data_IF_904223968813
#
_entry.id   IF_904223968813
#
_cell.length_a   1.000
_cell.length_b   1.000
_cell.length_c   1.000
_cell.angle_alpha   90.00
_cell.angle_beta   90.00
_cell.angle_gamma   90.00
#
_symmetry.space_group_name_H-M   'P 1'
#
loop_
_entity.id
_entity.type
_entity.pdbx_description
1 polymer ?
#
# COMPACT_ATOMS: atom_id res chain seq x y z
N UNK A 1 -20.62 -18.61 -99.55
CA UNK A 1 -21.35 -19.85 -98.88
C UNK A 1 -20.94 -19.85 -97.36
N UNK A 2 -22.18 -19.80 -96.29
CA UNK A 2 -22.06 -20.51 -94.48
C UNK A 2 -20.70 -20.64 -94.10
N UNK A 3 -20.13 -20.13 -92.86
CA UNK A 3 -20.75 -20.59 -91.71
C UNK A 3 -20.01 -19.11 -90.43
N UNK A 4 -20.58 -17.86 -90.24
CA UNK A 4 -21.47 -17.73 -88.81
C UNK A 4 -20.77 -18.68 -87.70
N UNK A 5 -20.38 -17.54 -86.67
CA UNK A 5 -20.90 -17.79 -85.45
C UNK A 5 -20.38 -18.25 -84.35
N UNK A 6 -19.92 -17.65 -83.33
CA UNK A 6 -19.68 -18.10 -81.54
C UNK A 6 -18.53 -18.08 -81.66
N UNK A 7 -17.73 -17.28 -80.00
CA UNK A 7 -18.35 -16.80 -78.73
C UNK A 7 -17.93 -16.02 -78.12
N UNK A 8 -18.64 -15.14 -77.69
CA UNK A 8 -18.28 -14.30 -75.99
C UNK A 8 -16.85 -14.59 -75.18
N UNK A 9 -16.01 -13.86 -74.62
CA UNK A 9 -15.57 -14.36 -73.47
C UNK A 9 -14.83 -13.06 -73.18
N UNK A 10 -15.24 -11.85 -72.45
CA UNK A 10 -15.25 -10.62 -72.14
C UNK A 10 -14.06 -11.18 -70.80
N UNK A 11 -12.81 -10.56 -70.76
CA UNK A 11 -11.84 -11.43 -69.76
C UNK A 11 -11.15 -10.42 -69.15
N UNK A 12 -11.87 -8.86 -68.29
CA UNK A 12 -11.20 -8.16 -67.34
C UNK A 12 -11.15 -8.81 -66.34
N UNK A 13 -10.15 -9.13 -65.43
CA UNK A 13 -9.75 -9.02 -64.28
C UNK A 13 -8.01 -9.57 -63.50
N UNK A 14 -8.17 -8.84 -62.91
CA UNK A 14 -7.36 -9.13 -61.51
C UNK A 14 -5.78 -9.28 -62.03
N UNK A 15 -5.11 -8.14 -62.31
CA UNK A 15 -3.89 -7.92 -61.73
C UNK A 15 -3.64 -8.64 -60.37
N UNK A 16 -3.05 -9.90 -59.98
CA UNK A 16 -3.25 -10.40 -58.19
C UNK A 16 -2.03 -9.69 -57.88
N UNK A 17 -2.11 -8.48 -56.70
CA UNK A 17 -1.53 -7.56 -56.21
C UNK A 17 -1.27 -8.70 -55.14
N UNK A 18 -0.22 -9.99 -55.20
CA UNK A 18 1.22 -10.21 -54.05
C UNK A 18 1.15 -9.00 -53.53
N UNK A 19 0.89 -7.82 -53.07
CA UNK A 19 1.54 -6.89 -52.06
C UNK A 19 1.27 -8.21 -50.69
N UNK A 20 2.12 -8.26 -50.80
CA UNK A 20 2.69 -9.08 -49.08
C UNK A 20 2.67 -8.14 -47.93
N UNK A 21 2.05 -8.16 -47.25
CA UNK A 21 2.12 -7.39 -45.70
C UNK A 21 3.07 -8.05 -44.64
N UNK A 22 4.28 -8.18 -45.62
CA UNK A 22 5.48 -8.43 -44.75
C UNK A 22 6.38 -6.85 -44.27
N UNK A 23 6.18 -6.74 -43.18
CA UNK A 23 6.89 -6.00 -42.44
C UNK A 23 6.20 -4.39 -42.24
N UNK A 24 5.02 -4.94 -41.17
CA UNK A 24 5.12 -3.25 -40.08
C UNK A 24 3.85 -3.52 -38.78
N UNK A 25 4.20 -4.22 -38.20
CA UNK A 25 3.64 -5.00 -37.03
C UNK A 25 4.57 -4.18 -35.90
N UNK A 26 5.69 -3.63 -36.05
CA UNK A 26 6.05 -3.35 -35.06
C UNK A 26 5.44 -2.01 -33.78
N UNK A 27 4.73 -1.43 -34.88
CA UNK A 27 3.95 -0.01 -34.22
C UNK A 27 2.83 -0.62 -33.16
N UNK A 28 2.16 -1.49 -33.18
CA UNK A 28 1.12 -1.86 -32.02
C UNK A 28 1.64 -2.91 -30.94
N UNK A 29 2.88 -3.28 -30.58
CA UNK A 29 3.40 -4.12 -29.73
C UNK A 29 3.74 -3.13 -28.19
N UNK A 30 4.03 -1.95 -28.85
CA UNK A 30 4.92 -0.77 -28.02
C UNK A 30 4.00 -0.40 -27.32
N UNK A 31 2.45 0.10 -27.72
CA UNK A 31 1.44 0.72 -26.65
C UNK A 31 0.55 -0.78 -26.25
N UNK A 32 0.94 -1.64 -26.04
CA UNK A 32 0.45 -2.64 -25.08
C UNK A 32 0.75 -2.70 -23.63
N UNK A 33 0.29 -3.04 -22.82
CA UNK A 33 0.88 -3.41 -21.65
C UNK A 33 1.73 -4.49 -21.61
N UNK A 34 2.78 -4.62 -20.72
CA UNK A 34 3.66 -5.95 -20.45
C UNK A 34 3.44 -6.64 -19.29
N UNK A 35 2.07 -6.24 -18.50
CA UNK A 35 1.55 -6.67 -17.94
C UNK A 35 0.23 -6.62 -17.79
N UNK A 36 -0.47 -7.54 -17.33
CA UNK A 36 -1.95 -7.45 -17.27
C UNK A 36 -2.58 -7.24 -15.84
N UNK A 37 -3.40 -6.84 -15.98
CA UNK A 37 -4.30 -5.97 -14.64
C UNK A 37 -5.19 -5.80 -15.28
N UNK A 38 -6.25 -6.42 -13.49
CA UNK A 38 -7.85 -5.96 -13.85
C UNK A 38 -8.59 -4.66 -14.06
N UNK A 39 -9.64 -4.41 -14.43
CA UNK A 39 -9.86 -3.70 -14.63
C UNK A 39 -10.13 -2.45 -13.28
N UNK A 40 -10.42 -3.00 -11.81
CA UNK A 40 -10.40 -1.89 -10.64
C UNK A 40 -8.85 -2.00 -10.22
N UNK A 41 -8.00 -3.00 -10.53
CA UNK A 41 -6.04 -2.64 -10.40
C UNK A 41 -6.21 -1.43 -11.44
N UNK A 42 -6.20 -1.32 -12.54
CA UNK A 42 -5.84 -0.80 -13.39
C UNK A 42 -5.78 0.89 -12.64
N UNK A 43 -7.36 0.81 -12.38
CA UNK A 43 -7.98 2.66 -11.40
C UNK A 43 -6.99 2.70 -10.51
N UNK A 44 -7.05 2.02 -9.62
CA UNK A 44 -5.79 2.27 -8.20
C UNK A 44 -4.56 2.44 -8.74
N UNK A 45 -3.90 1.23 -9.88
CA UNK A 45 -2.55 1.67 -10.40
C UNK A 45 -2.31 2.91 -11.22
N UNK A 46 -2.92 3.69 -11.79
CA UNK A 46 -3.62 4.93 -12.50
C UNK A 46 -3.11 6.03 -11.61
N UNK A 47 -4.40 5.91 -10.38
CA UNK A 47 -4.43 6.52 -9.50
C UNK A 47 -3.21 6.76 -8.55
N UNK A 48 -2.34 6.12 -8.38
CA UNK A 48 -0.93 6.30 -8.04
C UNK A 48 -0.07 6.63 -8.86
N UNK A 49 -0.38 6.55 -10.50
CA UNK A 49 0.45 7.08 -11.65
C UNK A 49 0.45 8.44 -11.21
N UNK A 50 -0.41 9.25 -11.34
CA UNK A 50 -0.80 10.48 -10.97
C UNK A 50 -0.38 10.50 -9.81
N UNK A 51 -0.52 10.42 -8.53
CA UNK A 51 0.51 10.84 -7.28
C UNK A 51 1.92 10.74 -7.69
N UNK A 52 2.43 10.05 -7.99
CA UNK A 52 3.93 10.01 -8.72
C UNK A 52 4.23 10.88 -9.79
N UNK A 53 3.05 11.49 -10.51
CA UNK A 53 3.80 12.08 -11.63
C UNK A 53 3.64 13.61 -11.10
N UNK A 54 2.81 13.91 -9.60
CA UNK A 54 2.71 14.99 -9.01
C UNK A 54 3.99 15.03 -8.43
N UNK A 55 4.26 14.08 -7.86
CA UNK A 55 5.61 14.25 -6.72
C UNK A 55 6.86 14.04 -7.68
N UNK A 56 6.79 13.59 -9.14
CA UNK A 56 7.85 13.94 -9.80
C UNK A 56 8.13 15.31 -10.29
N UNK A 57 6.93 16.07 -10.00
CA UNK A 57 7.03 17.84 -10.62
C UNK A 57 7.61 18.36 -9.29
N UNK A 58 7.68 17.91 -8.03
CA UNK A 58 8.24 18.07 -6.91
C UNK A 58 9.98 18.25 -6.92
N UNK A 59 10.36 17.75 -7.91
CA UNK A 59 11.62 17.34 -8.03
C UNK A 59 12.75 18.17 -7.69
N UNK A 60 13.76 18.50 -7.18
CA UNK A 60 14.91 19.24 -7.19
C UNK A 60 15.63 18.33 -7.08
N UNK A 61 17.20 18.79 -8.35
CA UNK A 61 17.70 18.37 -7.69
C UNK A 61 18.44 16.43 -8.02
N UNK A 62 19.63 15.73 -8.13
CA UNK A 62 19.62 14.98 -9.37
C UNK A 62 19.39 13.67 -8.71
N UNK A 63 19.86 13.31 -7.31
CA UNK A 63 19.51 12.32 -6.89
C UNK A 63 18.61 11.84 -5.72
N UNK A 64 17.11 12.58 -5.76
CA UNK A 64 16.37 12.37 -5.37
C UNK A 64 14.80 12.23 -5.97
N UNK A 65 15.21 11.47 -7.36
CA UNK A 65 14.06 11.43 -8.26
C UNK A 65 14.11 10.17 -9.27
N UNK A 66 14.85 9.46 -8.45
CA UNK A 66 15.16 7.84 -9.48
C UNK A 66 14.11 7.23 -8.89
N UNK A 67 13.72 6.80 -7.69
CA UNK A 67 12.86 6.50 -7.12
C UNK A 67 11.43 6.83 -7.71
N UNK A 68 11.18 7.88 -7.84
CA UNK A 68 9.95 8.43 -8.23
C UNK A 68 9.45 7.99 -9.54
N UNK A 69 10.67 8.46 -10.08
CA UNK A 69 10.74 7.54 -11.56
C UNK A 69 10.54 6.30 -12.01
N UNK A 70 11.59 5.76 -11.25
CA UNK A 70 11.13 4.16 -11.10
C UNK A 70 9.84 3.54 -11.00
N UNK A 71 9.07 3.90 -9.67
CA UNK A 71 8.12 3.40 -9.24
C UNK A 71 6.93 3.61 -10.67
N UNK A 72 7.25 5.36 -10.99
CA UNK A 72 6.21 5.39 -12.44
C UNK A 72 6.57 4.49 -13.42
N UNK A 73 7.59 4.32 -13.97
CA UNK A 73 8.07 3.22 -14.84
C UNK A 73 7.64 2.25 -14.83
N UNK A 74 7.47 1.59 -13.57
CA UNK A 74 7.21 -0.14 -12.90
C UNK A 74 5.61 0.09 -12.93
N UNK A 75 4.99 1.39 -12.72
CA UNK A 75 3.42 1.54 -13.38
C UNK A 75 2.93 1.37 -14.40
N UNK A 76 4.03 1.98 -15.51
CA UNK A 76 3.78 2.18 -16.71
C UNK A 76 4.20 1.02 -17.27
N UNK A 77 4.38 -0.47 -16.87
CA UNK A 77 4.23 -1.58 -17.43
C UNK A 77 2.89 -2.29 -17.17
N UNK A 78 1.65 -1.34 -16.73
CA UNK A 78 0.37 -1.93 -16.68
C UNK A 78 -0.11 -1.00 -17.62
N UNK A 79 0.35 -0.30 -17.95
CA UNK A 79 -0.11 1.11 -19.05
C UNK A 79 0.24 0.59 -20.43
N UNK A 80 1.55 0.89 -21.18
CA UNK A 80 2.27 0.70 -22.10
C UNK A 80 3.59 0.56 -21.83
N UNK A 81 4.51 -0.15 -22.81
CA UNK A 81 5.81 -0.53 -22.70
C UNK A 81 6.22 0.86 -23.11
N UNK A 82 5.92 1.77 -24.00
CA UNK A 82 6.54 3.08 -24.04
C UNK A 82 6.38 3.77 -23.16
N UNK A 83 5.19 3.72 -22.26
CA UNK A 83 5.10 4.80 -20.97
C UNK A 83 6.34 3.98 -19.97
N UNK A 84 6.37 2.69 -19.67
CA UNK A 84 7.44 2.16 -18.85
C UNK A 84 8.82 2.74 -19.23
N UNK A 85 9.31 2.42 -20.56
CA UNK A 85 10.97 2.62 -20.84
C UNK A 85 11.02 4.19 -20.96
N UNK A 86 9.82 4.79 -21.75
CA UNK A 86 10.15 6.50 -21.10
C UNK A 86 10.81 6.81 -19.65
N UNK A 87 9.94 6.19 -18.86
CA UNK A 87 10.07 6.36 -17.73
C UNK A 87 11.49 5.67 -16.26
N UNK A 88 11.80 4.47 -17.01
CA UNK A 88 13.13 3.85 -17.37
C UNK A 88 14.24 4.92 -17.80
N UNK A 89 14.63 5.18 -18.70
CA UNK A 89 15.42 6.00 -19.45
C UNK A 89 15.32 7.10 -18.44
N UNK A 90 14.30 7.77 -17.99
CA UNK A 90 14.52 8.76 -16.92
C UNK A 90 15.51 8.67 -15.78
N UNK A 91 14.74 7.24 -15.30
CA UNK A 91 15.99 6.65 -13.62
C UNK A 91 17.35 6.98 -14.34
N UNK A 92 17.62 6.45 -15.61
CA UNK A 92 19.10 6.41 -15.90
C UNK A 92 19.67 8.30 -16.25
N UNK A 93 19.11 8.96 -16.51
CA UNK A 93 19.09 10.00 -17.18
C UNK A 93 19.32 10.80 -15.75
N UNK A 94 18.86 10.71 -14.70
CA UNK A 94 18.70 11.52 -13.60
C UNK A 94 19.98 10.92 -12.76
N UNK A 95 19.72 9.83 -12.49
CA UNK A 95 21.18 8.94 -11.33
C UNK A 95 21.70 7.55 -12.11
N UNK A 96 22.61 8.16 -12.81
CA UNK A 96 22.94 6.78 -13.53
C UNK A 96 23.66 5.54 -13.52
N UNK A 97 24.32 6.30 -11.82
CA UNK A 97 25.03 5.25 -10.77
C UNK A 97 24.20 4.70 -9.91
N UNK A 98 23.11 4.65 -9.75
CA UNK A 98 22.12 3.92 -8.97
C UNK A 98 21.63 2.75 -9.19
N UNK A 99 21.78 2.19 -7.90
CA UNK A 99 20.85 0.77 -8.34
C UNK A 99 19.42 0.91 -9.17
N UNK A 100 18.92 1.92 -9.11
CA UNK A 100 17.68 1.76 -9.58
C UNK A 100 17.99 2.01 -11.04
N UNK A 101 18.92 2.88 -11.50
CA UNK A 101 19.50 2.88 -13.34
C UNK A 101 20.01 1.69 -13.56
N UNK A 102 20.66 0.61 -12.63
CA UNK A 102 21.14 -0.81 -13.30
C UNK A 102 19.96 -1.40 -13.34
N UNK A 103 19.02 -1.85 -12.56
CA UNK A 103 17.77 -2.14 -13.04
C UNK A 103 17.00 -1.85 -14.03
N UNK A 104 17.09 -0.79 -14.16
CA UNK A 104 16.28 -0.14 -15.34
C UNK A 104 16.71 -0.17 -16.42
N UNK A 105 17.62 -0.30 -16.69
CA UNK A 105 18.75 -0.56 -18.05
C UNK A 105 18.41 -2.55 -18.08
N UNK A 106 18.48 -3.27 -17.33
CA UNK A 106 17.62 -4.76 -17.69
C UNK A 106 15.96 -4.54 -17.90
N UNK A 107 15.17 -4.02 -16.90
CA UNK A 107 13.98 -3.41 -17.50
C UNK A 107 14.15 -2.96 -18.92
N UNK A 108 14.49 -2.41 -19.62
CA UNK A 108 14.65 -2.05 -21.01
C UNK A 108 14.99 -2.63 -22.08
N UNK A 109 16.10 -3.46 -21.78
CA UNK A 109 16.43 -4.50 -22.57
C UNK A 109 15.17 -5.87 -22.40
N UNK A 110 14.79 -6.09 -21.91
CA UNK A 110 13.36 -6.98 -21.26
C UNK A 110 12.61 -6.21 -22.41
N UNK A 111 11.97 -4.90 -22.14
CA UNK A 111 10.62 -4.64 -23.17
C UNK A 111 10.91 -4.32 -24.27
N UNK A 112 12.49 -4.01 -25.12
CA UNK A 112 12.70 -3.73 -26.11
C UNK A 112 13.10 -5.71 -26.99
N UNK A 113 13.69 -6.41 -25.87
CA UNK A 113 13.49 -8.06 -27.28
C UNK A 113 12.74 -8.73 -26.73
N UNK A 114 11.90 -8.45 -25.87
CA UNK A 114 10.38 -9.26 -25.99
C UNK A 114 9.41 -8.31 -27.04
N UNK A 115 9.69 -8.06 -27.89
CA UNK A 115 9.15 -7.33 -29.36
C UNK A 115 9.08 -7.69 -30.77
N UNK A 116 9.85 -8.59 -30.66
CA UNK A 116 10.01 -9.53 -31.65
C UNK A 116 10.62 -11.38 -31.76
N UNK A 117 9.91 -11.88 -32.32
CA UNK A 117 10.43 -13.07 -32.55
C UNK A 117 11.16 -13.08 -33.56
N UNK A 118 12.74 -12.93 -33.42
CA UNK A 118 13.82 -13.08 -34.03
C UNK A 118 13.73 -14.39 -34.40
N UNK A 119 13.85 -15.17 -35.81
CA UNK A 119 14.13 -16.26 -36.09
C UNK A 119 14.09 -16.91 -35.20
N UNK A 120 13.58 -17.97 -34.46
CA UNK A 120 14.32 -19.28 -33.74
C UNK A 120 13.73 -20.39 -35.05
N UNK A 121 14.97 -20.81 -34.81
CA UNK A 121 14.86 -22.09 -36.01
C UNK A 121 13.73 -22.92 -35.69
N UNK A 122 12.60 -23.52 -36.29
CA UNK A 122 11.62 -24.22 -35.93
C UNK A 122 12.20 -25.39 -35.05
N UNK A 123 13.19 -26.15 -35.73
CA UNK A 123 13.90 -27.28 -34.74
C UNK A 123 13.92 -26.59 -33.12
N UNK A 124 14.93 -25.62 -32.94
CA UNK A 124 14.78 -25.23 -31.34
C UNK A 124 13.44 -24.78 -30.87
N UNK A 125 12.49 -23.97 -31.60
CA UNK A 125 11.15 -24.07 -30.76
C UNK A 125 10.60 -25.40 -30.39
N UNK A 126 10.78 -26.08 -31.54
CA UNK A 126 10.15 -27.66 -30.82
C UNK A 126 10.81 -28.34 -29.99
N UNK A 127 12.34 -28.24 -29.96
CA UNK A 127 12.82 -29.29 -28.76
C UNK A 127 13.42 -28.38 -27.21
N UNK A 128 13.38 -26.75 -27.28
CA UNK A 128 12.82 -26.46 -26.32
C UNK A 128 11.57 -25.59 -26.11
N UNK A 129 10.30 -25.78 -26.13
CA UNK A 129 9.41 -25.09 -26.42
C UNK A 129 8.52 -25.77 -25.08
N UNK A 130 8.69 -26.70 -24.06
CA UNK A 130 7.83 -26.75 -23.23
C UNK A 130 8.48 -26.32 -21.85
N UNK A 131 9.77 -26.87 -21.68
CA UNK A 131 10.54 -26.70 -20.64
C UNK A 131 11.00 -25.15 -20.93
N UNK A 132 11.49 -24.02 -21.37
CA UNK A 132 11.80 -23.08 -21.49
C UNK A 132 10.28 -22.18 -21.56
N UNK A 133 9.50 -22.19 -22.02
CA UNK A 133 7.95 -21.88 -22.05
C UNK A 133 7.62 -21.92 -20.69
N UNK A 134 7.72 -22.59 -20.05
CA UNK A 134 7.04 -22.88 -18.37
C UNK A 134 8.03 -22.11 -17.41
N UNK A 135 9.21 -22.38 -17.70
CA UNK A 135 9.89 -21.58 -16.91
C UNK A 135 9.49 -19.91 -16.71
N UNK A 136 9.73 -19.10 -18.10
CA UNK A 136 10.05 -18.02 -18.92
C UNK A 136 8.25 -17.74 -18.10
N UNK A 137 7.53 -18.72 -18.39
CA UNK A 137 6.02 -17.69 -17.53
C UNK A 137 6.16 -18.06 -16.19
N UNK A 138 6.76 -18.48 -15.55
CA UNK A 138 6.96 -18.49 -14.06
C UNK A 138 7.42 -17.29 -13.76
N UNK A 139 8.64 -17.20 -14.45
CA UNK A 139 9.13 -15.78 -14.39
C UNK A 139 8.77 -14.65 -14.05
N UNK A 140 8.03 -14.43 -15.33
CA UNK A 140 7.09 -13.53 -15.72
C UNK A 140 6.16 -13.48 -14.66
N UNK A 141 5.54 -14.46 -14.20
CA UNK A 141 4.14 -14.25 -12.65
C UNK A 141 4.77 -13.76 -11.69
N UNK A 142 6.46 -14.24 -11.35
CA UNK A 142 6.98 -13.75 -10.46
C UNK A 142 7.43 -12.34 -10.97
N UNK A 143 7.57 -11.94 -11.39
CA UNK A 143 7.91 -10.58 -11.80
C UNK A 143 6.99 -9.67 -11.75
N UNK A 144 5.53 -10.30 -11.98
CA UNK A 144 4.67 -9.13 -12.11
C UNK A 144 3.87 -9.49 -10.48
N UNK A 145 4.09 -10.39 -9.87
CA UNK A 145 4.06 -10.47 -8.27
C UNK A 145 4.83 -9.13 -7.69
N UNK A 146 6.37 -9.59 -8.39
CA UNK A 146 7.14 -8.62 -7.53
C UNK A 146 7.24 -6.74 -7.78
N UNK A 147 6.53 -6.48 -9.04
CA UNK A 147 6.01 -5.44 -9.34
C UNK A 147 4.73 -4.53 -8.34
N UNK A 148 4.20 -5.86 -8.28
CA UNK A 148 3.00 -5.71 -7.63
C UNK A 148 3.62 -5.23 -6.33
N UNK A 149 4.19 -6.32 -5.54
CA UNK A 149 4.56 -5.95 -3.98
C UNK A 149 5.23 -4.57 -3.91
N UNK A 150 5.82 -3.99 -4.52
CA UNK A 150 6.86 -2.87 -4.78
C UNK A 150 5.93 -1.95 -4.64
N UNK A 151 4.77 -1.80 -5.70
CA UNK A 151 4.33 -0.63 -5.61
C UNK A 151 3.00 -0.76 -4.60
N UNK A 152 2.55 -1.97 -4.06
CA UNK A 152 1.68 -2.17 -2.14
C UNK A 152 2.74 -1.06 -1.98
N UNK A 153 3.88 -1.52 -1.56
CA UNK A 153 4.81 -0.92 -0.30
C UNK A 153 4.88 0.56 -0.36
N UNK A 154 5.48 1.10 -1.94
CA UNK A 154 5.00 2.07 -1.84
C UNK A 154 3.41 3.05 -1.66
N UNK A 155 2.70 2.39 -2.27
CA UNK A 155 0.97 2.99 -1.60
C UNK A 155 1.02 3.37 -0.01
N UNK A 156 1.62 2.02 0.76
CA UNK A 156 1.85 2.46 2.15
C UNK A 156 3.19 3.30 2.84
N UNK A 157 4.23 3.45 2.07
CA UNK A 157 4.96 4.35 2.17
C UNK A 157 4.61 6.12 2.39
N UNK A 158 3.77 5.78 1.15
CA UNK A 158 2.67 7.70 0.50
C UNK A 158 1.87 7.55 1.74
N UNK A 159 1.08 6.59 1.71
CA UNK A 159 0.20 7.04 3.18
C UNK A 159 0.71 7.22 4.50
N UNK A 160 1.89 6.97 5.49
CA UNK A 160 2.52 7.16 6.46
C UNK A 160 3.16 8.36 6.26
N UNK A 161 3.96 8.91 5.14
CA UNK A 161 3.91 9.96 5.05
C UNK A 161 3.06 11.21 4.78
N UNK A 162 2.28 10.96 4.42
CA UNK A 162 0.59 11.72 4.86
C UNK A 162 -0.18 11.88 6.23
N UNK A 163 0.15 10.81 6.83
CA UNK A 163 -0.28 10.67 8.32
C UNK A 163 0.93 11.58 9.03
N UNK A 164 2.25 11.32 8.86
CA UNK A 164 3.35 12.11 9.38
C UNK A 164 3.36 13.57 9.10
N UNK A 165 2.73 14.23 8.23
CA UNK A 165 2.59 15.43 7.47
C UNK A 165 1.08 15.92 8.24
N UNK A 166 -0.05 15.40 8.67
CA UNK A 166 -1.03 15.40 9.21
C UNK A 166 -1.11 15.76 10.75
N UNK A 167 0.08 14.85 11.13
CA UNK A 167 0.68 15.01 12.53
C UNK A 167 1.29 16.37 12.46
N UNK A 168 2.06 16.61 11.71
CA UNK A 168 3.09 17.84 11.81
C UNK A 168 2.16 18.89 11.79
N UNK A 169 1.41 18.79 11.35
CA UNK A 169 0.16 19.88 10.79
C UNK A 169 -0.85 20.00 11.96
N UNK A 170 -0.71 19.14 13.05
CA UNK A 170 -1.74 19.14 14.17
C UNK A 170 -0.57 19.78 15.08
N UNK A 171 0.49 19.20 15.06
CA UNK A 171 1.19 19.64 16.76
C UNK A 171 1.27 21.42 16.01
N UNK A 172 1.73 21.49 14.83
CA UNK A 172 2.03 23.46 14.47
C UNK A 172 0.64 24.11 15.07
N UNK A 173 -0.34 23.21 14.80
CA UNK A 173 -1.97 24.55 15.04
C UNK A 173 -1.74 23.86 16.45
N UNK A 174 -1.77 23.17 17.38
CA UNK A 174 -1.66 23.21 18.61
C UNK A 174 -0.79 24.08 19.79
N UNK A 175 0.74 24.16 18.69
CA UNK A 175 1.54 25.09 19.06
C UNK A 175 0.90 26.74 19.27
N UNK A 176 0.39 26.46 17.83
CA UNK A 176 -0.53 27.98 17.54
C UNK A 176 -1.14 28.79 19.04
N UNK A 177 -1.94 27.47 19.19
CA UNK A 177 -3.57 28.03 20.18
C UNK A 177 -2.59 27.66 21.78
N UNK A 178 -1.85 26.99 21.92
CA UNK A 178 -0.93 27.23 23.30
C UNK A 178 -0.56 28.53 23.45
N UNK A 179 0.29 28.89 22.19
CA UNK A 179 0.95 30.31 22.09
C UNK A 179 -0.20 31.71 22.37
N UNK A 180 -1.22 31.29 21.78
CA UNK A 180 -2.43 32.76 22.28
C UNK A 180 -3.02 32.63 23.22
N UNK A 181 -3.02 31.32 23.51
CA UNK A 181 -3.05 31.07 25.13
C UNK A 181 -2.89 31.50 26.35
N UNK A 182 -1.28 31.40 26.18
CA UNK A 182 -0.41 32.55 26.44
C UNK A 182 -0.66 33.66 26.74
N UNK A 183 -0.48 34.83 25.38
CA UNK A 183 -0.66 35.65 25.51
C UNK A 183 -1.89 36.42 25.60
N UNK A 184 -3.28 35.52 25.96
CA UNK A 184 -4.09 35.89 26.57
C UNK A 184 -4.16 35.71 27.95
N UNK A 185 -3.31 35.17 28.75
CA UNK A 185 -3.41 35.00 30.30
C UNK A 185 -2.18 36.27 30.49
N UNK A 186 -1.40 36.35 29.77
CA UNK A 186 -0.21 38.20 29.74
C UNK A 186 -1.12 38.74 29.72
N UNK A 187 -2.00 39.20 29.17
CA UNK A 187 -2.91 40.12 28.75
C UNK A 187 -4.38 40.12 29.97
N UNK A 188 -4.54 39.09 30.47
CA UNK A 188 -5.41 39.18 31.95
C UNK A 188 -4.81 39.34 32.82
N UNK A 189 -3.36 38.85 33.15
CA UNK A 189 -2.73 39.02 34.35
C UNK A 189 -2.11 40.01 34.70
N UNK A 190 -1.74 41.20 33.26
CA UNK A 190 -0.91 42.43 33.15
C UNK A 190 -2.15 43.73 33.37
N UNK A 191 -3.69 43.24 32.79
CA UNK A 191 -4.93 43.84 33.42
C UNK A 191 -5.09 44.39 34.93
N UNK A 192 -4.77 42.76 35.50
CA UNK A 192 -4.82 42.74 36.62
C UNK A 192 -4.38 44.16 37.75
N UNK A 193 -5.29 45.00 37.58
CA UNK A 193 -4.99 45.83 38.87
C UNK A 193 -4.38 45.30 40.08
N UNK A 194 -3.75 45.75 40.89
CA UNK A 194 -3.36 45.16 42.29
C UNK A 194 -4.67 45.06 43.26
N UNK A 195 -4.94 45.78 43.62
CA UNK A 195 -6.72 45.94 44.07
C UNK A 195 -7.77 44.63 43.45
N UNK A 196 -7.44 44.27 42.22
CA UNK A 196 -8.50 42.99 41.91
C UNK A 196 -7.75 41.61 42.00
N UNK A 197 -7.05 41.55 42.38
CA UNK A 197 -6.10 40.09 42.98
C UNK A 197 -6.63 39.18 44.05
N UNK A 198 -6.89 39.97 44.99
CA UNK A 198 -7.93 39.33 45.64
C UNK A 198 -9.03 38.16 45.51
N UNK A 199 -10.05 38.95 44.49
CA UNK A 199 -10.53 38.13 43.95
C UNK A 199 -10.67 36.73 43.54
N UNK A 200 -9.59 36.37 42.42
CA UNK A 200 -9.26 35.11 42.00
C UNK A 200 -8.56 34.46 42.26
N UNK A 201 -7.61 35.10 44.13
CA UNK A 201 -7.19 34.46 44.61
C UNK A 201 -8.17 33.98 45.75
N UNK A 202 -8.97 34.33 46.18
CA UNK A 202 -10.11 33.88 46.61
C UNK A 202 -10.70 32.88 45.87
N UNK A 203 -11.47 32.81 44.68
CA UNK A 203 -11.74 31.94 43.75
C UNK A 203 -10.75 30.39 43.74
N UNK A 204 -9.50 30.63 43.63
CA UNK A 204 -8.41 29.61 43.44
C UNK A 204 -8.06 28.57 44.77
N UNK A 205 -8.40 30.23 46.05
CA UNK A 205 -8.00 28.98 47.03
C UNK A 205 -9.47 28.35 47.61
N UNK A 206 -10.74 29.04 47.38
CA UNK A 206 -12.12 27.89 47.30
C UNK A 206 -11.72 26.47 46.50
N UNK A 207 -11.78 27.23 44.87
CA UNK A 207 -11.25 25.26 44.64
C UNK A 207 -10.21 24.72 44.42
N UNK A 208 -9.12 24.93 45.27
CA UNK A 208 -7.93 24.61 46.05
C UNK A 208 -8.74 23.88 47.14
N UNK A 209 -9.82 24.57 48.17
CA UNK A 209 -10.43 23.77 49.02
C UNK A 209 -11.26 22.61 48.96
N UNK A 210 -12.18 23.06 47.40
CA UNK A 210 -13.18 22.34 47.17
C UNK A 210 -12.32 20.96 46.81
N UNK A 211 -11.37 21.06 45.45
CA UNK A 211 -10.54 19.79 45.51
C UNK A 211 -9.79 19.20 46.76
N UNK A 212 -9.82 19.59 48.11
CA UNK A 212 -9.17 19.39 49.35
C UNK A 212 -10.20 18.07 49.73
N UNK A 213 -11.28 19.13 49.88
CA UNK A 213 -12.66 18.35 50.42
C UNK A 213 -13.10 17.10 49.50
N UNK A 214 -13.50 17.10 48.06
CA UNK A 214 -13.54 16.14 47.58
C UNK A 214 -12.44 14.77 47.81
N UNK A 215 -11.08 14.92 48.09
CA UNK A 215 -9.53 13.93 47.79
C UNK A 215 -10.11 13.39 49.19
N UNK A 216 -10.38 13.84 50.34
CA UNK A 216 -10.89 13.70 51.81
C UNK A 216 -11.83 12.60 51.57
N UNK A 217 -13.12 13.19 50.74
CA UNK A 217 -14.04 11.94 50.52
C UNK A 217 -13.67 11.10 49.53
N UNK A 218 -12.91 11.36 48.82
CA UNK A 218 -12.34 9.79 48.25
C UNK A 218 -11.54 9.10 48.89
N UNK A 219 -10.97 9.25 49.76
CA UNK A 219 -10.23 8.99 50.95
C UNK A 219 -11.11 7.95 52.04
N UNK A 220 -11.88 8.78 52.05
CA UNK A 220 -13.17 8.08 53.42
C UNK A 220 -13.54 7.21 52.10
N UNK A 221 -14.32 7.35 51.56
CA UNK A 221 -15.50 5.88 50.12
C UNK A 221 -13.84 5.22 50.19
N UNK A 222 -13.09 5.11 50.04
CA UNK A 222 -12.18 4.09 49.62
C UNK A 222 -11.61 3.51 50.71
N UNK A 223 -11.62 3.71 52.23
CA UNK A 223 -11.74 3.33 53.13
C UNK A 223 -12.63 2.33 53.45
N UNK A 224 -13.89 3.17 53.30
CA UNK A 224 -15.26 2.17 53.42
C UNK A 224 -15.70 1.30 52.50
N UNK A 225 -14.78 1.10 51.67
CA UNK A 225 -14.53 0.30 50.38
C UNK A 225 -13.72 -1.05 50.89
N UNK A 226 -12.95 -0.51 51.65
CA UNK A 226 -11.78 -1.34 52.41
C UNK A 226 -12.07 -2.33 52.98
N UNK A 227 -12.77 -1.67 53.76
CA UNK A 227 -13.58 -2.33 55.08
C UNK A 227 -14.86 -3.41 54.29
N UNK A 228 -15.44 -2.75 53.73
CA UNK A 228 -16.54 -3.55 53.42
C UNK A 228 -15.81 -5.07 52.45
N UNK A 229 -15.03 -4.39 51.86
CA UNK A 229 -13.51 -5.88 51.41
C UNK A 229 -13.23 -6.33 52.23
N UNK A 230 -12.95 -6.22 53.06
CA UNK A 230 -12.48 -7.13 54.57
C UNK A 230 -13.76 -7.99 54.87
N UNK A 231 -15.07 -7.36 55.50
CA UNK A 231 -16.37 -8.02 55.76
C UNK A 231 -16.08 -9.09 54.70
N UNK A 232 -16.51 -9.00 53.23
CA UNK A 232 -16.99 -9.96 52.02
C UNK A 232 -15.94 -11.25 52.52
N UNK A 233 -14.79 -10.85 52.13
CA UNK A 233 -13.27 -11.68 52.40
C UNK A 233 -13.52 -12.35 53.88
N UNK A 234 -13.98 -11.80 54.92
CA UNK A 234 -14.06 -12.26 56.33
C UNK A 234 -15.41 -13.76 56.76
N UNK A 235 -16.48 -13.25 55.72
CA UNK A 235 -17.45 -13.32 55.37
C UNK A 235 -17.15 -15.01 54.04
N UNK A 236 -16.87 -14.98 53.50
CA UNK A 236 -16.37 -15.78 52.82
C UNK A 236 -15.35 -17.15 53.50
N UNK A 237 -14.57 -16.45 54.31
CA UNK A 237 -13.72 -17.34 55.14
C UNK A 237 -14.56 -17.92 55.96
N UNK A 238 -15.94 -17.42 56.62
CA UNK A 238 -17.03 -18.27 57.21
C UNK A 238 -17.76 -19.05 56.49
N UNK A 239 -17.88 -18.22 55.49
CA UNK A 239 -18.60 -19.39 54.67
C UNK A 239 -17.79 -20.52 53.82
N UNK A 240 -17.16 -21.44 54.26
CA UNK A 240 -16.18 -22.32 53.59
C UNK A 240 -17.37 -23.33 54.01
N UNK A 241 -17.55 -24.47 52.53
CA UNK A 241 -18.58 -25.17 52.31
C UNK A 241 -18.14 -26.59 53.13
N UNK A 242 -19.62 -27.03 54.01
CA UNK A 242 -19.36 -28.41 54.73
C UNK A 242 -19.49 -29.31 53.76
N UNK A 243 -17.93 -30.07 53.29
CA UNK A 243 -17.78 -30.78 52.81
C UNK A 243 -19.07 -32.21 53.15
N UNK A 244 -19.49 -32.87 52.08
CA UNK A 244 -20.30 -34.26 52.41
C UNK A 244 -19.44 -34.86 52.57
N UNK A 245 -19.99 -36.22 53.23
CA UNK A 245 -19.13 -37.36 53.31
C UNK A 245 -18.61 -38.33 52.40
N UNK A 246 -17.21 -39.14 52.25
CA UNK A 246 -17.21 -39.72 50.95
C UNK A 246 -17.63 -40.99 51.48
N UNK A 247 -18.81 -41.59 50.66
CA UNK A 247 -18.99 -43.11 50.60
C UNK A 247 -18.93 -43.71 49.22
N UNK A 248 -17.74 -44.71 49.43
CA UNK A 248 -17.53 -45.86 48.48
C UNK A 248 -18.56 -46.54 47.74
N UNK A 249 -18.27 -46.12 46.65
CA UNK A 249 -18.77 -47.87 45.72
C UNK A 249 -18.09 -47.96 44.25
N UNK A 250 -18.31 -48.91 43.90
CA UNK A 250 -16.99 -49.13 42.66
C UNK A 250 -17.42 -49.00 41.32
N UNK A 251 -16.10 -49.29 40.47
CA UNK A 251 -15.96 -49.23 38.97
C UNK A 251 -15.93 -50.27 38.33
N UNK A 252 -16.97 -50.51 37.71
CA UNK A 252 -16.96 -52.18 36.59
C UNK A 252 -15.75 -51.39 35.36
N UNK A 253 -14.64 -51.95 35.13
CA UNK A 253 -13.70 -52.25 33.83
C UNK A 253 -14.25 -52.79 33.39
N UNK A 254 -14.14 -51.63 31.70
CA UNK A 254 -13.81 -53.01 30.39
C UNK A 254 -13.03 -51.54 29.35
N UNK A 255 -11.97 -52.38 28.39
CA UNK A 255 -11.08 -51.80 28.03
C UNK A 255 -11.12 -51.13 26.41
N UNK A 256 -10.32 -50.49 26.29
CA UNK A 256 -10.06 -49.73 24.89
C UNK A 256 -8.95 -50.90 24.28
N UNK A 257 -9.25 -50.76 22.95
CA UNK A 257 -8.32 -51.76 21.64
C UNK A 257 -7.37 -50.95 21.50
N UNK A 258 -5.97 -51.38 21.30
CA UNK A 258 -4.64 -51.17 21.00
C UNK A 258 -4.78 -52.06 19.45
N UNK A 259 -4.79 -51.77 18.36
CA UNK A 259 -4.15 -52.83 16.80
C UNK A 259 -2.98 -51.44 16.41
N UNK A 260 -1.78 -52.70 15.38
CA UNK A 260 -0.77 -52.20 15.43
C UNK A 260 -0.35 -50.88 14.78
#
# INVERSE_FOLDING_TARGET
MKAAQRSLGWGALTCLLLTGCAGWSSLSLTSQPYFIADAAEIKSLHTLAKKQEALALKCAEPNTCDHVYYMRALLGLYESRDSASKYFEKVIAVAPKSNLASSSKLWLELLLHHAAPVEQSWFQSVMTAPAISESQAILAQASDRLVRDLLDRELIVQQLRALKEADAQSLENLQRELADRERKLDVLTGKRDPAKGASDTGIVQFLQKQVTDRDKRIEELTSQLEALKRIDQEMRDKVRPIRPPSTVTPIPTVPEPTTP
#
